data_IF_359693496242
#
_entry.id   IF_359693496242
#
_cell.length_a   1.000
_cell.length_b   1.000
_cell.length_c   1.000
_cell.angle_alpha   90.00
_cell.angle_beta   90.00
_cell.angle_gamma   90.00
#
_symmetry.space_group_name_H-M   'P 1'
#
loop_
_entity.id
_entity.type
_entity.pdbx_description
1 polymer ?
#
# COMPACT_ATOMS: atom_id res chain seq x y z
N UNK A 1 17.60 -6.84 -9.43
CA UNK A 1 16.27 -8.33 -9.51
C UNK A 1 15.30 -6.62 -8.81
N UNK A 2 14.40 -6.26 -9.46
CA UNK A 2 13.27 -5.74 -8.59
C UNK A 2 12.30 -6.47 -8.27
N UNK A 3 11.42 -6.21 -6.96
CA UNK A 3 10.60 -6.97 -6.45
C UNK A 3 9.31 -5.82 -6.11
N UNK A 4 8.47 -6.09 -5.99
CA UNK A 4 7.40 -5.18 -5.37
C UNK A 4 6.62 -5.78 -3.89
N UNK A 5 6.78 -5.18 -3.09
CA UNK A 5 6.15 -5.68 -1.64
C UNK A 5 4.69 -5.09 -1.31
N UNK A 6 3.67 -5.38 -1.02
CA UNK A 6 2.61 -4.56 -0.48
C UNK A 6 2.48 -5.63 1.12
N UNK A 7 1.86 -4.41 1.87
CA UNK A 7 1.94 -4.06 3.54
C UNK A 7 0.57 -3.60 3.62
N UNK A 8 0.05 -4.46 4.40
CA UNK A 8 -0.87 -3.51 5.02
C UNK A 8 -0.62 -3.45 6.33
N UNK A 9 -1.35 -2.29 7.06
CA UNK A 9 -0.69 -1.84 8.46
C UNK A 9 -1.84 -1.06 8.81
N UNK A 10 -2.30 -1.28 10.25
CA UNK A 10 -2.91 0.01 10.87
C UNK A 10 -2.11 0.50 12.09
N UNK A 11 -2.62 1.49 12.59
CA UNK A 11 -2.03 2.24 13.84
C UNK A 11 -0.83 1.37 14.27
N UNK A 12 -0.91 0.31 14.89
CA UNK A 12 0.16 -0.58 15.37
C UNK A 12 0.45 -1.47 14.83
N UNK A 13 0.04 -2.26 13.94
CA UNK A 13 0.29 -3.17 13.10
C UNK A 13 0.61 -3.44 11.67
N UNK A 14 2.09 -3.90 11.54
CA UNK A 14 2.27 -4.03 9.83
C UNK A 14 2.02 -5.74 10.14
N UNK A 15 0.96 -5.88 8.16
CA UNK A 15 1.08 -7.13 7.95
C UNK A 15 1.81 -6.99 6.48
N UNK A 16 2.56 -7.89 5.94
CA UNK A 16 2.83 -8.60 5.07
C UNK A 16 1.81 -9.23 3.66
N UNK A 17 1.22 -8.93 3.00
CA UNK A 17 -0.09 -8.93 2.53
C UNK A 17 0.53 -10.13 0.94
N UNK A 18 1.76 -9.56 0.24
CA UNK A 18 1.91 -9.85 -1.25
C UNK A 18 3.38 -9.07 -1.48
N UNK A 19 3.83 -10.27 -2.45
CA UNK A 19 5.03 -9.63 -3.26
C UNK A 19 4.74 -9.95 -4.40
N UNK A 20 5.46 -9.36 -5.69
CA UNK A 20 5.27 -9.77 -7.27
C UNK A 20 6.60 -9.11 -7.83
N UNK A 21 7.12 -9.47 -9.07
CA UNK A 21 7.87 -8.81 -9.63
C UNK A 21 6.99 -7.83 -10.66
N UNK A 22 5.87 -8.31 -11.17
CA UNK A 22 5.35 -7.23 -11.99
C UNK A 22 4.08 -6.12 -10.92
N UNK A 23 4.49 -4.85 -11.36
CA UNK A 23 4.11 -3.88 -10.08
C UNK A 23 2.10 -3.89 -10.71
N UNK A 24 1.65 -3.98 -12.03
CA UNK A 24 0.71 -4.20 -12.26
C UNK A 24 -0.30 -5.08 -11.58
N UNK A 25 -0.12 -6.14 -11.25
CA UNK A 25 -0.72 -7.68 -10.59
C UNK A 25 -0.89 -7.59 -9.37
N UNK A 26 0.40 -6.88 -8.74
CA UNK A 26 0.86 -6.13 -7.28
C UNK A 26 -0.27 -4.70 -6.62
N UNK A 27 -0.87 -3.96 -8.05
CA UNK A 27 -1.18 -3.25 -7.77
C UNK A 27 -2.88 -2.90 -7.92
N UNK A 28 -2.91 -4.65 -8.58
CA UNK A 28 -4.47 -5.04 -8.74
C UNK A 28 -4.45 -5.79 -7.49
N UNK A 29 -4.07 -6.42 -6.79
CA UNK A 29 -3.61 -7.21 -5.15
C UNK A 29 -4.14 -6.49 -4.59
N UNK A 30 -3.23 -5.07 -4.23
CA UNK A 30 -3.87 -4.29 -3.70
C UNK A 30 -5.12 -3.45 -3.23
N UNK A 31 -5.83 -3.29 -5.06
CA UNK A 31 -7.20 -2.93 -4.92
C UNK A 31 -8.07 -4.29 -4.58
N UNK A 32 -8.28 -5.14 -4.74
CA UNK A 32 -8.84 -6.42 -4.03
C UNK A 32 -8.40 -6.54 -2.42
N UNK A 33 -7.66 -6.48 -2.14
CA UNK A 33 -7.12 -6.46 -1.01
C UNK A 33 -8.19 -5.22 -0.08
N UNK A 34 -7.97 -4.13 -0.60
CA UNK A 34 -8.71 -3.15 -0.36
C UNK A 34 -9.96 -2.91 -0.12
N UNK A 35 -10.21 -3.94 -0.93
CA UNK A 35 -11.92 -3.96 -0.68
C UNK A 35 -12.57 -4.96 -0.01
N UNK A 36 -11.73 -6.26 0.23
CA UNK A 36 -12.21 -7.18 1.07
C UNK A 36 -11.96 -6.55 2.62
N UNK A 37 -11.06 -5.94 2.95
CA UNK A 37 -10.41 -5.85 4.34
C UNK A 37 -11.68 -5.10 5.44
N UNK A 38 -13.14 -4.33 4.94
CA UNK A 38 -13.58 -3.94 6.03
C UNK A 38 -12.75 -1.79 6.29
N UNK A 39 -13.07 -1.34 6.79
CA UNK A 39 -12.78 -0.02 7.15
C UNK A 39 -11.52 -0.26 8.10
N UNK A 40 -10.35 1.03 8.27
CA UNK A 40 -9.56 1.11 9.04
C UNK A 40 -8.16 0.40 8.70
N UNK A 41 -7.86 0.47 7.70
CA UNK A 41 -6.64 -0.18 7.23
C UNK A 41 -6.05 0.90 6.04
N UNK A 42 -4.75 0.64 6.14
CA UNK A 42 -3.91 1.61 5.19
C UNK A 42 -3.00 0.62 4.49
N UNK A 43 -2.48 0.84 2.98
CA UNK A 43 -1.68 -0.02 2.49
C UNK A 43 -0.66 0.69 1.90
N UNK A 44 0.73 -0.12 1.88
CA UNK A 44 2.32 0.52 1.60
C UNK A 44 2.48 -0.06 0.51
N UNK A 45 2.60 0.27 -0.77
CA UNK A 45 3.80 -0.68 -2.07
C UNK A 45 4.75 -0.14 -2.21
N UNK A 46 5.60 -0.96 -1.50
CA UNK A 46 6.98 -0.71 -1.85
C UNK A 46 7.97 -1.20 -3.25
N UNK A 47 8.99 -0.51 -3.50
CA UNK A 47 9.55 -1.17 -4.39
C UNK A 47 10.90 -1.46 -4.01
N UNK A 48 11.75 -2.44 -4.38
CA UNK A 48 13.36 -3.19 -3.80
C UNK A 48 13.95 -3.08 -4.85
N UNK A 49 14.70 -2.94 -5.07
CA UNK A 49 15.62 -3.28 -6.25
C UNK A 49 17.50 -3.95 -5.37
N UNK A 50 17.96 -4.91 -5.74
CA UNK A 50 18.54 -5.48 -4.99
C UNK A 50 18.93 -5.52 -3.63
N UNK A 51 17.83 -5.83 -3.07
CA UNK A 51 17.60 -5.65 -1.89
C UNK A 51 17.30 -4.41 -0.91
N UNK A 52 17.73 -3.62 -1.69
CA UNK A 52 17.24 -2.27 -1.11
C UNK A 52 15.86 -1.22 -1.55
N UNK A 53 15.19 -1.05 -0.46
CA UNK A 53 14.19 -0.40 -0.63
C UNK A 53 14.19 1.28 -1.60
N UNK A 54 13.76 1.57 -2.63
CA UNK A 54 13.74 2.32 -3.46
C UNK A 54 12.77 3.51 -3.54
N UNK A 55 11.68 3.02 -3.20
CA UNK A 55 10.56 3.36 -3.37
C UNK A 55 9.06 3.20 -2.70
N UNK A 56 8.21 4.04 -1.86
CA UNK A 56 7.23 3.88 -1.06
C UNK A 56 5.84 4.44 -1.87
N UNK A 57 5.14 3.96 -1.91
CA UNK A 57 3.73 4.93 -2.37
C UNK A 57 2.48 4.08 -1.42
N UNK A 58 1.89 4.99 -0.32
CA UNK A 58 0.50 4.63 0.51
C UNK A 58 -0.56 4.92 -0.33
N UNK A 59 -1.95 3.97 0.06
CA UNK A 59 -3.03 4.54 -0.79
C UNK A 59 -4.09 4.29 0.43
N UNK A 60 -5.11 4.24 0.62
CA UNK A 60 -6.42 4.14 1.55
C UNK A 60 -7.16 3.32 0.68
N UNK A 61 -8.52 2.54 1.54
CA UNK A 61 -9.03 2.01 1.30
C UNK A 61 -9.61 2.58 -0.19
N UNK A 62 -10.22 1.23 -1.02
CA UNK A 62 -10.77 2.21 -2.31
C UNK A 62 -9.96 2.99 -3.34
N UNK A 63 -8.87 2.86 -3.11
CA UNK A 63 -7.95 3.61 -3.95
C UNK A 63 -7.68 5.40 -3.79
N UNK A 64 -8.23 5.35 -2.24
CA UNK A 64 -8.23 6.91 -2.78
C UNK A 64 -7.00 7.44 -1.10
N UNK A 65 -6.09 8.28 -1.64
CA UNK A 65 -5.66 8.58 -0.85
C UNK A 65 -6.03 9.71 0.20
N UNK A 66 -5.84 9.63 1.13
CA UNK A 66 -6.47 10.23 2.58
C UNK A 66 -5.24 10.97 3.36
N UNK A 67 -4.27 11.69 2.73
CA UNK A 67 -2.95 12.05 3.23
C UNK A 67 -3.65 13.31 4.45
N UNK A 68 -3.05 13.52 5.69
CA UNK A 68 -3.13 14.09 6.56
C UNK A 68 -3.04 16.08 5.96
N UNK A 69 -2.56 15.89 4.83
CA UNK A 69 -2.28 17.48 3.87
C UNK A 69 -3.95 17.44 3.17
N UNK A 70 -4.45 16.66 2.62
CA UNK A 70 -6.03 16.76 2.64
C UNK A 70 -6.87 16.78 3.53
N UNK A 71 -6.76 16.20 4.61
CA UNK A 71 -7.39 16.77 5.86
C UNK A 71 -7.30 17.94 5.92
N UNK A 72 -5.96 18.78 6.18
CA UNK A 72 -5.65 19.74 5.96
C UNK A 72 -6.08 20.83 5.08
N UNK A 73 -6.81 20.30 4.15
CA UNK A 73 -7.05 21.14 3.18
C UNK A 73 -8.64 21.12 3.16
N UNK A 74 -9.48 20.87 3.92
CA UNK A 74 -11.02 20.55 4.44
C UNK A 74 -11.16 21.35 5.58
N UNK A 75 -10.34 21.49 6.59
CA UNK A 75 -10.73 22.17 7.52
C UNK A 75 -9.66 23.31 7.49
#
# INVERSE_FOLDING_TARGET
>A
MKIYKLNKYDWVHDFYCYEGTDPEKVAQKAIELSTESGDFYTYRMETWENGELKFQFRFFQNGRELTSDLIKAFL
#
